data_IF_885074742896
#
_entry.id   IF_885074742896
#
_cell.length_a   1.000
_cell.length_b   1.000
_cell.length_c   1.000
_cell.angle_alpha   90.00
_cell.angle_beta   90.00
_cell.angle_gamma   90.00
#
_symmetry.space_group_name_H-M   'P 1'
#
loop_
_entity.id
_entity.type
_entity.pdbx_description
1 polymer ?
#
# COMPACT_ATOMS: atom_id res chain seq x y z
N UNK A 1 32.94 60.46 12.82
CA UNK A 1 31.27 60.33 12.56
C UNK A 1 30.49 59.10 13.74
N UNK A 2 30.11 59.82 14.13
CA UNK A 2 29.44 59.09 15.32
C UNK A 2 27.86 59.00 15.13
N UNK A 3 27.46 57.22 15.87
CA UNK A 3 26.69 57.03 16.76
C UNK A 3 27.19 55.84 17.00
N UNK A 4 27.51 55.46 18.67
CA UNK A 4 26.43 54.87 19.42
C UNK A 4 25.46 53.84 19.28
N UNK A 5 25.29 52.79 20.53
CA UNK A 5 24.79 51.97 20.31
C UNK A 5 25.01 51.79 21.85
N UNK A 6 23.70 52.28 22.46
CA UNK A 6 23.31 51.81 23.77
C UNK A 6 22.41 50.77 23.87
N UNK A 7 22.93 50.19 25.14
CA UNK A 7 22.42 49.69 26.27
C UNK A 7 21.25 49.91 26.75
N UNK A 8 20.24 48.57 26.89
CA UNK A 8 19.56 48.87 27.99
C UNK A 8 18.92 47.34 28.72
N UNK A 9 19.41 47.83 29.74
CA UNK A 9 19.48 46.16 30.93
C UNK A 9 18.54 47.20 31.38
N UNK A 10 17.41 46.47 32.33
CA UNK A 10 17.06 46.31 33.90
C UNK A 10 15.70 45.74 34.09
N UNK A 11 15.06 45.72 34.90
CA UNK A 11 15.52 44.88 35.82
C UNK A 11 14.40 43.45 36.38
N UNK A 12 14.92 42.52 37.02
CA UNK A 12 14.18 41.73 37.77
C UNK A 12 14.03 42.00 39.37
N UNK A 13 12.86 41.88 39.89
CA UNK A 13 12.81 41.84 41.42
C UNK A 13 11.09 41.51 41.98
N UNK A 14 10.55 40.91 42.42
CA UNK A 14 9.20 41.15 43.24
C UNK A 14 8.84 40.42 43.67
N UNK A 15 9.04 39.32 43.93
CA UNK A 15 8.13 38.42 44.99
C UNK A 15 7.10 38.39 45.78
N UNK A 16 5.93 38.41 45.94
CA UNK A 16 4.59 38.27 46.98
C UNK A 16 3.66 37.31 46.75
N UNK A 17 3.09 36.00 47.27
CA UNK A 17 2.86 35.82 48.27
C UNK A 17 1.51 36.25 48.43
N UNK A 18 -0.03 35.35 47.97
CA UNK A 18 -0.84 35.47 48.11
C UNK A 18 -1.70 34.05 48.58
N UNK A 19 -1.80 33.54 50.21
CA UNK A 19 -2.77 32.75 50.46
C UNK A 19 -4.11 32.27 50.02
N UNK A 20 -4.33 31.02 50.20
CA UNK A 20 -5.96 30.38 50.69
C UNK A 20 -7.02 30.87 49.34
N UNK A 21 -7.78 29.94 48.98
CA UNK A 21 -8.91 29.30 49.48
C UNK A 21 -9.80 28.09 48.45
N UNK A 22 -9.35 27.10 49.07
CA UNK A 22 -10.19 25.70 48.48
C UNK A 22 -10.43 25.20 49.54
N UNK A 23 -12.25 25.50 48.92
CA UNK A 23 -13.51 24.99 49.89
C UNK A 23 -13.14 23.61 49.69
N UNK A 24 -13.95 23.10 51.34
CA UNK A 24 -14.20 21.54 50.89
C UNK A 24 -15.49 21.80 50.57
N UNK A 25 -15.91 21.07 49.25
CA UNK A 25 -17.45 20.62 49.02
C UNK A 25 -17.26 18.96 49.09
N UNK A 26 -17.83 18.62 50.26
CA UNK A 26 -18.30 17.70 50.82
C UNK A 26 -19.47 16.91 49.36
N UNK A 27 -19.24 15.75 48.85
CA UNK A 27 -20.48 14.83 49.27
C UNK A 27 -20.84 14.21 47.33
N UNK A 28 -20.47 13.11 47.09
CA UNK A 28 -21.06 12.35 46.18
C UNK A 28 -20.24 10.64 46.19
N UNK A 29 -20.66 9.81 47.18
CA UNK A 29 -20.04 8.88 47.32
C UNK A 29 -20.66 7.95 45.90
N UNK A 30 -19.81 8.21 44.78
CA UNK A 30 -20.26 7.47 43.70
C UNK A 30 -20.08 5.93 44.15
N UNK A 31 -21.64 4.97 44.26
CA UNK A 31 -21.15 3.15 44.64
C UNK A 31 -19.87 2.81 43.71
N UNK A 32 -19.17 2.10 43.97
CA UNK A 32 -18.63 1.25 43.57
C UNK A 32 -18.84 -0.10 43.12
N UNK A 33 -19.81 -0.58 42.67
CA UNK A 33 -20.26 -1.60 41.96
C UNK A 33 -19.49 -2.24 41.26
N UNK A 34 -19.12 -3.53 42.29
CA UNK A 34 -18.40 -4.61 41.53
C UNK A 34 -18.82 -5.33 40.34
N UNK A 35 -17.91 -5.01 38.92
CA UNK A 35 -18.33 -6.34 37.90
C UNK A 35 -18.65 -7.43 37.87
N UNK A 36 -18.37 -8.28 38.89
CA UNK A 36 -17.94 -9.86 38.55
C UNK A 36 -19.29 -10.64 39.23
N UNK A 37 -20.26 -10.29 38.97
CA UNK A 37 -21.62 -10.88 39.12
C UNK A 37 -22.93 -10.61 37.84
N UNK A 38 -22.06 -10.69 36.66
CA UNK A 38 -23.26 -10.40 35.35
C UNK A 38 -23.03 -11.98 34.35
N UNK A 39 -22.30 -12.60 34.57
CA UNK A 39 -22.00 -13.63 33.83
C UNK A 39 -21.87 -15.18 34.53
N UNK A 40 -23.74 -14.73 34.70
CA UNK A 40 -24.94 -16.13 35.09
C UNK A 40 -25.89 -16.61 34.29
N UNK A 41 -26.42 -15.59 33.31
CA UNK A 41 -27.62 -15.64 33.01
C UNK A 41 -27.95 -14.95 31.73
N UNK A 42 -26.44 -16.09 30.61
CA UNK A 42 -26.87 -16.17 29.22
C UNK A 42 -26.50 -17.43 28.91
N UNK A 43 -26.81 -18.43 29.96
CA UNK A 43 -26.15 -20.23 29.49
C UNK A 43 -27.36 -21.26 28.99
N UNK A 44 -28.70 -20.47 29.19
CA UNK A 44 -30.33 -21.19 28.78
C UNK A 44 -31.07 -21.34 27.82
N UNK A 45 -30.42 -20.06 26.50
CA UNK A 45 -30.69 -20.04 25.35
C UNK A 45 -30.12 -20.59 24.48
N UNK A 46 -28.98 -21.74 24.20
CA UNK A 46 -28.87 -22.15 22.93
C UNK A 46 -29.05 -23.67 22.66
N UNK A 47 -30.59 -24.14 22.84
CA UNK A 47 -30.84 -25.38 23.07
C UNK A 47 -31.98 -25.59 21.50
N UNK A 48 -31.29 -25.45 20.63
CA UNK A 48 -31.75 -26.50 19.12
C UNK A 48 -31.20 -25.84 17.72
N UNK A 49 -29.60 -26.18 18.41
CA UNK A 49 -29.22 -26.82 16.69
C UNK A 49 -29.87 -27.91 16.08
N UNK A 50 -30.52 -27.80 15.00
CA UNK A 50 -31.25 -29.30 14.52
C UNK A 50 -29.52 -29.92 14.10
N UNK A 51 -29.74 -31.23 14.16
CA UNK A 51 -28.90 -32.23 13.79
C UNK A 51 -28.58 -32.22 12.27
N UNK A 52 -28.08 -31.98 11.88
CA UNK A 52 -27.04 -31.97 10.44
C UNK A 52 -27.81 -33.49 9.32
N UNK A 53 -28.78 -33.04 9.05
CA UNK A 53 -29.33 -34.38 8.23
C UNK A 53 -28.54 -35.09 7.44
N UNK A 54 -28.60 -36.56 7.53
CA UNK A 54 -27.62 -37.01 7.02
C UNK A 54 -27.13 -36.46 5.30
N UNK A 55 -26.29 -37.23 4.84
CA UNK A 55 -25.71 -36.58 3.46
C UNK A 55 -26.25 -36.97 2.51
N UNK A 56 -27.01 -36.52 1.28
CA UNK A 56 -28.04 -36.47 0.37
C UNK A 56 -27.03 -37.12 -0.24
N UNK A 57 -27.64 -38.62 -0.75
CA UNK A 57 -26.75 -39.52 -2.02
C UNK A 57 -26.54 -38.73 -2.85
N UNK A 58 -25.50 -38.78 -3.83
CA UNK A 58 -24.88 -38.18 -5.17
C UNK A 58 -26.03 -38.13 -6.12
N UNK A 59 -26.76 -36.97 -7.02
CA UNK A 59 -27.74 -37.18 -8.11
C UNK A 59 -27.23 -38.27 -8.84
N UNK A 60 -28.35 -38.81 -9.37
CA UNK A 60 -27.83 -40.36 -10.19
C UNK A 60 -27.70 -39.49 -11.31
N UNK A 61 -26.67 -40.01 -11.83
CA UNK A 61 -25.34 -39.56 -13.06
C UNK A 61 -26.84 -39.86 -14.30
N UNK A 62 -27.21 -38.96 -14.84
CA UNK A 62 -27.55 -39.01 -15.88
C UNK A 62 -26.99 -39.98 -17.28
N UNK A 63 -27.43 -41.21 -17.70
CA UNK A 63 -26.44 -41.56 -19.32
C UNK A 63 -26.54 -40.57 -19.97
N UNK A 64 -24.81 -40.31 -20.26
CA UNK A 64 -24.71 -39.85 -21.17
C UNK A 64 -25.47 -39.74 -22.65
N UNK A 65 -26.20 -39.07 -23.54
CA UNK A 65 -26.61 -39.50 -24.87
C UNK A 65 -25.38 -39.65 -25.49
N UNK A 66 -25.76 -41.75 -26.00
CA UNK A 66 -24.83 -41.82 -26.87
C UNK A 66 -25.13 -41.04 -28.08
N UNK A 67 -23.74 -41.00 -28.45
CA UNK A 67 -23.59 -40.48 -29.59
C UNK A 67 -24.55 -41.04 -30.86
N UNK A 68 -25.35 -40.42 -31.13
CA UNK A 68 -26.27 -41.55 -32.67
C UNK A 68 -24.83 -40.97 -33.47
N UNK A 69 -24.52 -42.75 -34.17
CA UNK A 69 -24.08 -42.32 -35.76
C UNK A 69 -24.49 -41.98 -36.40
N UNK A 70 -23.97 -40.45 -37.08
CA UNK A 70 -24.71 -39.53 -38.12
C UNK A 70 -24.77 -40.48 -39.18
N UNK A 71 -25.96 -40.43 -39.57
CA UNK A 71 -26.14 -40.89 -41.30
C UNK A 71 -25.75 -40.09 -42.10
N UNK A 72 -24.91 -41.57 -43.26
CA UNK A 72 -24.49 -40.96 -44.37
C UNK A 72 -25.94 -40.42 -44.91
N UNK A 73 -25.92 -38.72 -44.89
CA UNK A 73 -26.79 -38.30 -45.92
C UNK A 73 -25.86 -37.88 -47.13
N UNK A 74 -25.86 -38.23 -48.31
CA UNK A 74 -25.33 -37.55 -49.30
C UNK A 74 -24.99 -36.71 -49.88
N UNK A 75 -24.11 -36.34 -50.09
CA UNK A 75 -23.17 -35.19 -50.20
C UNK A 75 -23.97 -34.40 -51.60
N UNK A 76 -24.72 -33.51 -51.32
CA UNK A 76 -24.99 -32.55 -52.64
C UNK A 76 -23.96 -31.44 -52.41
N UNK A 77 -23.53 -32.32 -54.09
CA UNK A 77 -21.85 -31.29 -54.33
C UNK A 77 -22.46 -30.25 -54.75
N UNK A 78 -22.25 -29.61 -53.65
CA UNK A 78 -22.43 -28.09 -53.64
C UNK A 78 -21.39 -27.69 -54.45
N UNK A 79 -21.03 -26.49 -55.55
CA UNK A 79 -19.95 -26.23 -56.22
C UNK A 79 -18.63 -25.93 -55.79
N UNK A 80 -17.75 -26.30 -55.60
CA UNK A 80 -16.77 -26.06 -54.67
C UNK A 80 -16.26 -24.83 -54.85
N UNK A 81 -16.65 -23.26 -54.52
CA UNK A 81 -16.34 -22.32 -54.69
C UNK A 81 -14.85 -22.14 -54.25
N UNK A 82 -13.57 -22.27 -55.37
CA UNK A 82 -12.46 -22.34 -55.54
C UNK A 82 -12.00 -21.27 -54.95
N UNK A 83 -12.17 -21.16 -53.51
CA UNK A 83 -11.30 -20.07 -52.12
C UNK A 83 -10.17 -20.11 -53.16
N UNK A 84 -9.63 -18.70 -53.60
CA UNK A 84 -8.64 -18.54 -53.99
C UNK A 84 -6.82 -18.91 -53.06
N UNK A 85 -6.11 -19.60 -53.54
CA UNK A 85 -5.42 -20.09 -52.71
C UNK A 85 -4.51 -19.06 -52.09
N UNK A 86 -4.37 -17.91 -52.16
CA UNK A 86 -4.27 -16.48 -51.79
C UNK A 86 -5.17 -16.79 -50.04
N UNK A 87 -5.78 -16.94 -50.40
CA UNK A 87 -6.62 -16.61 -48.74
C UNK A 87 -6.72 -17.41 -47.92
N UNK A 88 -6.34 -18.82 -48.58
CA UNK A 88 -5.57 -20.06 -47.64
C UNK A 88 -4.32 -19.73 -46.58
N UNK A 89 -4.05 -18.58 -47.52
CA UNK A 89 -2.26 -18.71 -47.63
C UNK A 89 -2.03 -17.50 -46.60
N UNK A 90 -2.79 -16.37 -46.30
CA UNK A 90 -2.70 -15.31 -45.74
C UNK A 90 -3.46 -15.95 -44.00
N UNK A 91 -4.40 -16.48 -44.15
CA UNK A 91 -4.87 -17.23 -43.18
C UNK A 91 -4.40 -18.23 -42.55
N UNK A 92 -3.38 -18.78 -42.92
CA UNK A 92 -1.66 -19.76 -42.59
C UNK A 92 -0.64 -18.58 -42.06
N UNK A 93 -0.34 -17.49 -42.29
CA UNK A 93 0.49 -16.67 -42.34
C UNK A 93 0.00 -15.91 -41.27
N UNK A 94 -0.95 -15.49 -41.21
CA UNK A 94 -1.38 -14.47 -39.83
C UNK A 94 -1.83 -15.39 -38.53
N UNK A 95 -1.77 -16.73 -38.68
CA UNK A 95 -1.48 -18.06 -37.54
C UNK A 95 -0.38 -18.47 -37.17
N UNK A 96 0.97 -18.11 -37.94
CA UNK A 96 2.15 -18.25 -37.64
C UNK A 96 3.04 -16.87 -37.04
N UNK A 97 2.54 -16.28 -38.12
CA UNK A 97 2.71 -14.74 -36.80
C UNK A 97 2.64 -14.33 -35.95
N UNK A 98 1.40 -15.01 -34.99
CA UNK A 98 0.68 -14.77 -34.35
C UNK A 98 1.50 -15.39 -32.82
N UNK A 99 1.81 -16.68 -33.64
CA UNK A 99 2.67 -18.05 -32.83
C UNK A 99 3.67 -17.37 -32.76
N UNK A 100 4.43 -16.98 -33.94
CA UNK A 100 5.78 -16.27 -33.74
C UNK A 100 6.10 -15.34 -32.37
N UNK A 101 4.97 -13.97 -32.65
CA UNK A 101 4.88 -13.06 -31.85
C UNK A 101 4.73 -13.69 -30.43
N UNK A 102 3.93 -14.84 -30.16
CA UNK A 102 3.89 -15.55 -28.94
C UNK A 102 5.35 -16.13 -28.28
N UNK A 103 5.84 -16.80 -29.20
CA UNK A 103 7.20 -17.44 -28.93
C UNK A 103 8.18 -16.66 -28.93
N UNK A 104 7.98 -15.61 -29.30
CA UNK A 104 9.26 -14.10 -28.93
C UNK A 104 9.29 -13.40 -27.58
N UNK A 105 7.81 -12.94 -27.48
CA UNK A 105 7.37 -13.04 -26.04
C UNK A 105 7.64 -13.39 -24.82
N UNK A 106 7.19 -14.95 -24.99
CA UNK A 106 7.63 -16.07 -24.41
C UNK A 106 9.25 -16.64 -24.09
N UNK A 107 9.96 -16.69 -25.00
CA UNK A 107 11.51 -16.27 -24.52
C UNK A 107 12.10 -14.88 -24.77
N UNK A 108 11.90 -13.87 -24.58
CA UNK A 108 12.23 -12.61 -24.11
C UNK A 108 11.69 -12.33 -22.64
N UNK A 109 10.74 -12.81 -22.04
CA UNK A 109 9.85 -13.21 -20.54
C UNK A 109 11.35 -13.57 -20.00
N UNK A 110 11.25 -15.05 -20.87
CA UNK A 110 12.09 -16.62 -20.33
C UNK A 110 13.36 -16.26 -20.04
N UNK A 111 14.33 -15.81 -20.90
CA UNK A 111 15.60 -14.74 -21.35
C UNK A 111 16.02 -14.21 -20.21
N UNK A 112 14.61 -13.15 -20.36
CA UNK A 112 14.85 -12.06 -19.26
C UNK A 112 15.10 -12.40 -17.92
N UNK A 113 14.17 -13.37 -17.54
CA UNK A 113 14.31 -13.90 -16.29
C UNK A 113 15.81 -14.73 -16.13
N UNK A 114 16.27 -15.68 -16.99
CA UNK A 114 17.45 -16.71 -17.17
C UNK A 114 18.74 -15.63 -16.70
N UNK A 115 18.57 -14.30 -17.70
CA UNK A 115 20.03 -13.51 -17.97
C UNK A 115 20.05 -12.72 -16.27
N UNK A 116 19.07 -12.60 -16.00
CA UNK A 116 19.16 -12.49 -14.39
C UNK A 116 20.04 -13.11 -13.36
N UNK A 117 19.73 -14.89 -13.35
CA UNK A 117 20.05 -15.59 -12.42
C UNK A 117 21.80 -15.73 -12.74
N UNK A 118 22.12 -15.20 -13.91
CA UNK A 118 23.61 -15.73 -14.14
C UNK A 118 24.93 -14.49 -13.91
N UNK A 119 23.90 -13.60 -13.23
CA UNK A 119 25.03 -12.20 -13.79
C UNK A 119 25.25 -11.79 -11.97
N UNK A 120 24.68 -12.15 -11.05
CA UNK A 120 25.08 -11.69 -9.98
C UNK A 120 25.58 -12.60 -8.67
N UNK A 121 26.79 -12.23 -8.66
CA UNK A 121 27.72 -11.92 -7.88
C UNK A 121 27.59 -10.21 -7.59
N UNK A 122 26.34 -9.38 -7.38
CA UNK A 122 26.15 -8.43 -7.73
C UNK A 122 26.23 -7.76 -5.63
N UNK A 123 26.47 -6.45 -5.65
CA UNK A 123 26.38 -6.42 -4.62
C UNK A 123 25.46 -6.88 -3.37
N UNK A 124 26.02 -7.23 -2.49
CA UNK A 124 25.57 -7.73 -1.34
C UNK A 124 24.13 -6.54 -0.79
N UNK A 125 24.37 -5.63 -0.81
CA UNK A 125 23.39 -4.67 -0.35
C UNK A 125 22.40 -3.89 -1.76
N UNK A 126 21.32 -4.11 -1.16
CA UNK A 126 20.63 -3.33 -2.09
C UNK A 126 20.92 -1.90 -2.97
N UNK A 127 21.40 -1.66 -4.16
CA UNK A 127 21.45 -0.50 -4.82
C UNK A 127 20.32 0.30 -5.02
N UNK A 128 20.01 2.03 -5.59
CA UNK A 128 19.26 2.63 -6.14
C UNK A 128 19.56 2.49 -7.30
N UNK A 129 18.78 2.54 -8.34
CA UNK A 129 19.02 3.03 -10.01
C UNK A 129 19.28 4.44 -10.13
N UNK A 130 20.20 5.12 -11.29
CA UNK A 130 20.40 6.19 -11.56
C UNK A 130 18.71 6.94 -11.55
N UNK A 131 17.71 6.39 -12.46
CA UNK A 131 16.29 7.00 -12.41
C UNK A 131 15.66 7.28 -11.29
N UNK A 132 16.16 6.68 -9.43
CA UNK A 132 15.42 6.80 -8.98
C UNK A 132 15.46 8.35 -8.01
N UNK A 133 16.69 9.09 -8.68
CA UNK A 133 16.93 10.42 -8.76
C UNK A 133 18.13 10.99 -7.75
N UNK A 134 18.46 11.88 -7.45
CA UNK A 134 19.80 12.24 -7.05
C UNK A 134 19.54 11.82 -5.47
N UNK A 135 20.52 11.12 -5.05
CA UNK A 135 21.02 10.82 -3.38
C UNK A 135 20.67 11.93 -2.85
N UNK A 136 20.10 12.39 -1.44
CA UNK A 136 20.29 13.26 -0.90
C UNK A 136 20.78 13.01 0.52
N UNK A 137 19.92 12.03 0.83
CA UNK A 137 20.31 11.34 2.16
C UNK A 137 20.56 9.70 2.45
N UNK A 138 21.76 8.64 2.47
CA UNK A 138 21.93 7.70 2.79
C UNK A 138 21.58 7.05 3.77
N UNK A 139 20.74 6.00 4.45
CA UNK A 139 21.06 5.27 5.47
C UNK A 139 21.84 4.06 5.23
N UNK A 140 22.33 3.42 5.57
CA UNK A 140 23.34 2.14 5.17
C UNK A 140 22.91 1.35 7.11
N UNK A 141 23.83 0.35 6.82
CA UNK A 141 23.26 -0.60 8.28
C UNK A 141 24.03 0.06 9.46
N UNK A 142 24.91 1.06 9.78
CA UNK A 142 25.36 1.75 10.91
C UNK A 142 24.89 3.19 11.30
N UNK A 143 24.15 3.58 10.21
CA UNK A 143 23.71 4.88 10.33
C UNK A 143 22.37 5.16 10.92
N UNK A 144 21.64 3.66 11.29
CA UNK A 144 20.49 3.94 11.94
C UNK A 144 20.15 4.97 12.99
N UNK A 145 18.97 5.85 13.07
CA UNK A 145 18.89 6.93 14.35
C UNK A 145 18.89 6.27 16.08
N UNK A 146 18.44 5.04 15.86
CA UNK A 146 17.72 4.30 16.81
C UNK A 146 17.34 2.57 16.49
N UNK A 147 17.86 1.94 17.84
CA UNK A 147 17.83 0.56 17.82
C UNK A 147 16.91 0.13 19.08
N UNK A 148 15.72 -1.30 18.78
CA UNK A 148 15.36 -1.40 19.20
C UNK A 148 14.98 -2.94 20.00
N UNK A 149 15.37 -3.53 21.17
CA UNK A 149 15.11 -5.20 20.75
C UNK A 149 13.66 -5.34 21.22
N UNK A 150 13.32 -6.73 20.42
CA UNK A 150 12.08 -6.68 20.46
C UNK A 150 10.89 -6.22 20.27
N UNK A 151 10.88 -5.62 18.85
CA UNK A 151 9.68 -4.25 18.66
C UNK A 151 8.50 -4.73 18.34
N UNK A 152 8.03 -4.42 19.40
CA UNK A 152 6.32 -4.90 19.28
C UNK A 152 5.20 -4.01 18.26
N UNK A 153 5.27 -3.48 17.14
CA UNK A 153 5.14 -2.60 16.02
C UNK A 153 4.97 -3.54 14.63
N UNK A 154 5.74 -4.77 14.05
CA UNK A 154 5.43 -5.04 13.55
C UNK A 154 4.22 -6.23 13.74
N UNK A 155 2.55 -6.60 13.73
CA UNK A 155 1.78 -7.11 13.33
C UNK A 155 2.48 -8.75 12.98
N UNK A 156 2.84 -9.77 13.90
CA UNK A 156 3.67 -10.79 13.04
C UNK A 156 2.37 -11.54 12.36
N UNK A 157 2.38 -11.99 10.97
CA UNK A 157 1.62 -12.71 10.03
C UNK A 157 1.37 -13.79 11.39
N UNK A 158 2.06 -14.46 11.85
CA UNK A 158 2.70 -15.41 12.75
C UNK A 158 3.37 -15.26 14.13
N UNK A 159 2.32 -15.93 15.03
CA UNK A 159 3.34 -15.91 16.49
C UNK A 159 4.65 -16.49 16.36
N UNK A 160 5.08 -17.18 15.29
CA UNK A 160 6.24 -17.82 15.65
C UNK A 160 7.23 -16.48 14.85
N UNK A 161 6.65 -15.78 14.53
CA UNK A 161 7.48 -14.46 13.46
C UNK A 161 7.63 -13.50 14.25
N UNK A 162 8.51 -13.80 15.84
CA UNK A 162 8.56 -12.49 16.40
C UNK A 162 10.33 -12.10 16.05
N UNK A 163 10.28 -10.45 16.10
CA UNK A 163 11.64 -10.06 15.07
C UNK A 163 11.97 -9.42 16.72
N UNK A 164 13.29 -10.04 16.58
CA UNK A 164 14.32 -9.80 17.90
C UNK A 164 14.73 -8.53 17.68
N UNK A 165 15.08 -8.06 16.73
CA UNK A 165 15.43 -6.70 16.69
C UNK A 165 14.78 -5.38 15.93
N UNK A 166 14.71 -4.18 15.96
CA UNK A 166 14.08 -3.23 15.42
C UNK A 166 15.22 -2.37 15.20
N UNK A 167 15.29 -1.21 13.58
CA UNK A 167 15.74 -0.10 13.88
C UNK A 167 15.33 0.93 13.40
N UNK A 168 15.25 2.02 13.33
CA UNK A 168 14.06 3.03 12.99
C UNK A 168 15.27 4.36 12.73
N UNK A 169 14.63 5.29 11.45
CA UNK A 169 14.95 6.94 10.95
C UNK A 169 14.09 7.26 10.97
N UNK A 170 13.96 8.37 10.45
CA UNK A 170 13.28 9.60 10.30
C UNK A 170 13.62 10.47 8.97
N UNK A 171 12.73 10.41 8.36
CA UNK A 171 13.31 11.82 7.17
C UNK A 171 12.70 12.73 7.15
N UNK A 172 12.74 14.59 6.96
CA UNK A 172 11.54 15.16 6.32
C UNK A 172 11.81 15.46 5.09
N UNK A 173 10.72 15.80 4.32
CA UNK A 173 10.07 15.85 2.99
C UNK A 173 9.83 17.32 3.00
N UNK A 174 9.55 18.16 1.92
CA UNK A 174 9.40 19.26 1.91
C UNK A 174 7.60 19.22 1.43
N UNK A 175 6.82 20.00 1.88
CA UNK A 175 5.18 19.74 1.52
C UNK A 175 4.66 20.54 0.27
N UNK A 176 5.21 21.16 -0.17
CA UNK A 176 4.91 21.88 -1.14
C UNK A 176 6.06 21.36 -2.94
N UNK A 177 6.77 20.07 -2.34
CA UNK A 177 7.18 19.30 -3.56
C UNK A 177 5.81 18.80 -4.56
N UNK A 178 6.22 18.78 -5.70
CA UNK A 178 5.63 18.64 -6.48
C UNK A 178 4.84 17.34 -6.64
N UNK A 179 5.94 16.46 -6.06
CA UNK A 179 5.57 14.91 -6.01
C UNK A 179 6.05 14.11 -4.83
N UNK A 180 5.95 13.58 -3.88
CA UNK A 180 6.10 12.75 -2.55
C UNK A 180 5.98 11.57 -3.25
N UNK A 181 7.27 11.26 -3.15
CA UNK A 181 7.27 9.24 -3.36
C UNK A 181 7.52 8.44 -2.66
N UNK A 182 7.71 6.85 -2.52
CA UNK A 182 8.13 6.13 -1.98
C UNK A 182 8.79 4.72 -3.08
N UNK A 183 9.77 4.44 -3.05
CA UNK A 183 10.15 3.74 -4.16
C UNK A 183 10.72 1.82 -3.15
N UNK A 184 10.26 1.06 -3.47
CA UNK A 184 11.25 -0.14 -2.44
C UNK A 184 11.78 -1.41 -3.61
N UNK A 185 12.69 -1.67 -3.85
CA UNK A 185 12.95 -2.62 -4.52
C UNK A 185 13.86 -3.74 -3.95
N UNK A 186 14.03 -4.72 -4.68
CA UNK A 186 14.47 -6.05 -3.56
C UNK A 186 13.58 -6.99 -3.69
N UNK A 187 13.97 -8.08 -3.20
CA UNK A 187 13.31 -10.00 -2.80
C UNK A 187 13.27 -9.56 -1.16
N UNK A 188 13.85 -9.00 -0.47
CA UNK A 188 13.98 -9.43 1.25
C UNK A 188 13.09 -8.64 1.74
N UNK A 189 12.29 -7.42 1.49
CA UNK A 189 11.59 -6.66 1.77
C UNK A 189 10.28 -6.90 2.10
N UNK A 190 9.32 -6.86 2.86
CA UNK A 190 7.64 -6.27 2.72
C UNK A 190 7.32 -5.47 3.74
N UNK A 191 6.66 -5.08 3.74
CA UNK A 191 5.73 -4.04 5.11
C UNK A 191 4.45 -3.43 5.05
N UNK A 192 4.10 -2.27 5.78
CA UNK A 192 3.43 -1.59 5.73
C UNK A 192 3.54 0.24 5.50
N UNK A 193 3.09 0.48 5.02
CA UNK A 193 2.97 2.52 4.18
C UNK A 193 1.35 2.81 5.03
N UNK A 194 2.02 3.83 5.77
CA UNK A 194 0.79 4.67 6.59
C UNK A 194 0.87 5.85 6.24
N UNK A 195 -0.43 6.64 6.12
CA UNK A 195 -0.59 7.94 5.81
C UNK A 195 -1.08 8.56 6.53
N UNK A 196 -1.17 9.26 7.79
CA UNK A 196 -2.14 10.06 8.63
C UNK A 196 -1.50 11.55 8.57
N UNK A 197 -2.16 12.22 9.41
CA UNK A 197 -2.25 13.56 9.56
C UNK A 197 -1.74 14.00 11.19
N UNK A 198 -1.05 14.74 11.74
CA UNK A 198 -1.01 15.43 13.23
C UNK A 198 -0.07 16.75 13.07
N UNK A 199 -0.74 17.10 14.58
CA UNK A 199 0.11 18.57 14.87
C UNK A 199 1.32 18.19 15.34
N UNK A 200 1.92 17.00 15.92
CA UNK A 200 3.17 17.15 15.81
C UNK A 200 4.45 17.23 14.62
N UNK A 201 4.09 17.66 13.77
CA UNK A 201 4.68 17.77 12.51
C UNK A 201 4.80 18.93 12.51
N UNK A 202 5.90 20.05 12.02
CA UNK A 202 6.18 21.41 11.59
C UNK A 202 5.69 21.45 10.40
N UNK A 203 4.78 22.82 10.11
CA UNK A 203 4.14 23.23 8.91
C UNK A 203 5.30 23.32 7.84
N UNK A 204 5.46 23.16 6.71
CA UNK A 204 5.67 22.95 5.38
C UNK A 204 6.76 21.75 5.40
N UNK A 205 6.45 21.10 6.03
CA UNK A 205 7.59 19.51 6.43
C UNK A 205 6.44 18.48 6.15
N UNK A 206 7.06 17.02 5.65
CA UNK A 206 6.21 16.08 6.23
C UNK A 206 7.21 15.12 6.40
N UNK A 207 6.48 14.53 7.65
CA UNK A 207 7.82 13.36 8.61
C UNK A 207 7.39 12.13 8.18
N UNK A 208 8.52 10.88 7.47
CA UNK A 208 8.46 10.09 7.12
C UNK A 208 9.46 9.26 8.23
N UNK A 209 8.40 8.37 8.87
CA UNK A 209 9.23 7.75 9.60
C UNK A 209 9.19 6.19 9.21
N UNK A 210 10.61 5.45 9.34
CA UNK A 210 10.92 4.74 8.44
C UNK A 210 11.68 3.13 9.61
N UNK A 211 10.78 2.50 9.72
CA UNK A 211 11.10 1.45 10.94
C UNK A 211 11.41 -0.20 10.13
N UNK A 212 12.43 -0.52 10.64
CA UNK A 212 12.85 -1.82 9.78
C UNK A 212 13.02 -2.24 11.13
N UNK A 213 12.25 -4.44 10.98
CA UNK A 213 12.22 -5.17 12.14
C UNK A 213 12.66 -6.53 11.07
N UNK A 214 13.50 -6.47 11.89
CA UNK A 214 14.12 -7.86 11.36
C UNK A 214 15.54 -9.19 12.42
N UNK A 215 15.34 -10.06 11.88
CA UNK A 215 16.24 -10.73 12.56
C UNK A 215 17.62 -11.34 12.80
N UNK A 216 18.11 -11.25 11.94
CA UNK A 216 19.42 -11.39 11.85
C UNK A 216 20.10 -9.44 11.37
N UNK A 217 21.58 -8.80 11.94
CA UNK A 217 22.26 -7.78 11.52
C UNK A 217 22.59 -7.94 10.45
N UNK A 218 22.83 -9.13 9.93
CA UNK A 218 23.29 -8.92 8.27
C UNK A 218 22.40 -8.92 7.44
N UNK A 219 20.45 -9.20 7.94
CA UNK A 219 19.62 -8.72 6.94
C UNK A 219 19.61 -7.23 6.85
N UNK A 220 19.77 -6.33 8.15
CA UNK A 220 20.10 -5.26 8.12
C UNK A 220 20.97 -4.53 7.33
N UNK A 221 21.92 -5.12 7.56
CA UNK A 221 23.35 -4.71 6.91
C UNK A 221 23.39 -4.52 5.05
N UNK A 222 22.18 -5.08 4.95
CA UNK A 222 22.07 -5.28 3.27
C UNK A 222 20.85 -4.38 2.88
N UNK A 223 20.37 -3.75 3.98
CA UNK A 223 19.28 -2.95 3.39
C UNK A 223 19.59 -1.27 3.79
N UNK A 224 20.17 -0.58 2.07
CA UNK A 224 19.82 0.74 1.90
C UNK A 224 18.54 1.39 1.90
N UNK A 225 18.91 2.71 2.73
CA UNK A 225 17.48 3.51 2.59
C UNK A 225 18.22 5.06 1.90
N UNK A 226 17.15 5.39 0.86
CA UNK A 226 17.71 6.72 0.56
C UNK A 226 16.64 7.81 0.48
N UNK A 227 16.97 9.35 1.02
CA UNK A 227 16.05 10.50 0.38
C UNK A 227 16.92 10.94 -0.63
N UNK A 228 15.74 11.01 -2.02
CA UNK A 228 15.92 11.10 -3.18
C UNK A 228 15.61 13.15 -3.60
N UNK A 229 16.04 13.24 -4.70
CA UNK A 229 14.92 14.23 -5.16
C UNK A 229 15.22 14.26 -6.62
N UNK A 230 14.02 14.22 -7.85
CA UNK A 230 14.25 14.46 -8.92
C UNK A 230 13.90 15.98 -9.72
N UNK A 231 14.08 15.92 -11.13
CA UNK A 231 13.57 16.85 -11.65
C UNK A 231 12.66 17.62 -10.75
N UNK A 232 12.08 19.09 -11.29
CA UNK A 232 10.92 19.12 -11.04
C UNK A 232 10.71 19.12 -9.71
N UNK A 233 11.60 19.57 -8.56
CA UNK A 233 11.20 19.69 -7.22
C UNK A 233 9.70 18.18 -6.39
N UNK A 234 10.64 16.93 -6.84
CA UNK A 234 10.08 15.66 -6.53
C UNK A 234 10.79 15.01 -5.47
N UNK A 235 10.35 14.61 -4.17
CA UNK A 235 11.09 14.37 -3.01
C UNK A 235 10.58 13.01 -2.76
N UNK A 236 10.92 11.88 -2.38
CA UNK A 236 10.72 10.45 -2.14
C UNK A 236 12.06 9.80 -1.05
N UNK A 237 11.26 8.56 -0.44
CA UNK A 237 12.27 7.84 -0.21
C UNK A 237 12.75 6.47 -0.86
N UNK A 238 13.40 5.69 -0.93
CA UNK A 238 13.76 4.54 -1.84
C UNK A 238 14.26 3.55 -0.03
N UNK A 239 13.36 2.45 -0.47
CA UNK A 239 14.15 1.35 0.47
C UNK A 239 14.62 -0.07 -0.58
N UNK A 240 15.77 -0.12 -0.62
CA UNK A 240 16.59 -0.87 -1.17
C UNK A 240 17.23 -2.35 -0.80
N UNK A 241 16.78 -3.52 -0.60
CA UNK A 241 17.28 -4.53 -0.20
C UNK A 241 17.73 -5.62 -1.65
N UNK A 242 18.69 -6.31 -1.30
CA UNK A 242 18.99 -7.32 -2.73
C UNK A 242 18.23 -8.27 -3.28
N UNK A 243 18.40 -7.77 -4.84
CA UNK A 243 17.17 -8.39 -5.74
C UNK A 243 16.82 -9.87 -5.56
N UNK A 244 17.91 -10.54 -5.59
CA UNK A 244 18.09 -11.97 -5.68
C UNK A 244 19.35 -12.95 -4.77
N UNK A 245 19.16 -14.17 -3.76
CA UNK A 245 19.77 -14.40 -3.56
C UNK A 245 19.69 -16.36 -3.31
N UNK A 246 20.39 -16.99 -3.24
CA UNK A 246 20.02 -18.42 -3.54
C UNK A 246 19.46 -19.07 -2.60
N UNK A 247 18.96 -18.19 -1.34
CA UNK A 247 18.65 -18.74 -0.34
C UNK A 247 17.63 -17.62 0.46
N UNK A 248 16.25 -18.29 0.26
CA UNK A 248 15.11 -17.96 0.92
C UNK A 248 15.04 -18.26 2.23
N UNK A 249 15.83 -17.65 3.12
CA UNK A 249 16.50 -17.95 4.59
C UNK A 249 15.24 -16.71 5.18
N UNK A 250 13.90 -17.02 6.48
CA UNK A 250 13.51 -15.84 6.48
C UNK A 250 14.00 -14.80 7.46
N UNK A 251 15.57 -15.30 7.96
CA UNK A 251 16.18 -14.61 9.02
C UNK A 251 16.65 -13.17 7.84
N UNK A 252 17.05 -13.42 6.48
CA UNK A 252 17.29 -12.34 5.29
C UNK A 252 15.77 -11.32 5.49
N UNK A 253 15.16 -11.47 5.87
CA UNK A 253 13.90 -10.80 5.45
C UNK A 253 13.54 -9.83 6.61
N UNK A 254 13.44 -8.52 5.86
CA UNK A 254 13.05 -7.55 6.80
C UNK A 254 11.53 -6.85 6.82
N UNK A 255 11.21 -6.30 7.76
CA UNK A 255 9.79 -5.97 7.52
C UNK A 255 9.78 -4.29 8.11
N UNK A 256 9.46 -3.93 7.01
CA UNK A 256 8.94 -2.63 7.06
C UNK A 256 7.76 -1.49 7.83
N UNK A 257 7.94 -0.39 8.02
CA UNK A 257 7.15 0.17 8.59
C UNK A 257 7.31 1.43 8.01
N UNK A 258 6.82 2.18 7.40
CA UNK A 258 6.55 3.27 6.81
C UNK A 258 5.59 4.20 7.15
N UNK A 259 5.80 5.54 7.77
CA UNK A 259 4.74 6.08 8.18
C UNK A 259 4.59 7.51 7.64
N UNK A 260 4.70 8.44 6.51
CA UNK A 260 4.27 9.79 6.29
C UNK A 260 2.59 10.45 7.06
N UNK A 261 3.73 11.04 7.98
CA UNK A 261 2.73 11.80 8.82
C UNK A 261 2.57 13.46 8.24
N UNK A 262 1.71 13.70 7.63
CA UNK A 262 1.38 15.19 7.24
C UNK A 262 0.86 15.94 8.61
N UNK A 263 1.91 17.50 8.16
CA UNK A 263 1.08 18.66 9.36
C UNK A 263 -0.49 18.92 9.14
N UNK A 264 -0.47 19.36 10.34
CA UNK A 264 -2.40 20.28 10.31
C UNK A 264 -2.29 20.98 8.74
N UNK A 265 -3.24 21.60 8.61
CA UNK A 265 -3.58 22.51 7.55
C UNK A 265 -3.11 23.91 8.61
N UNK A 266 -2.15 24.87 8.31
CA UNK A 266 -2.15 26.37 8.65
C UNK A 266 -3.36 27.10 9.10
N UNK A 267 -4.35 26.66 8.41
CA UNK A 267 -5.52 27.67 8.58
C UNK A 267 -6.75 26.90 8.92
N UNK A 268 -7.18 27.17 10.00
CA UNK A 268 -8.74 26.05 9.90
C UNK A 268 -9.39 25.87 9.26
N UNK A 269 -10.55 25.06 8.55
CA UNK A 269 -11.55 24.82 7.34
C UNK A 269 -10.66 24.96 6.11
N UNK A 270 -9.45 25.23 6.03
CA UNK A 270 -8.89 25.19 4.59
C UNK A 270 -8.13 23.64 4.16
N UNK A 271 -8.49 22.59 3.90
CA UNK A 271 -7.30 21.31 3.47
C UNK A 271 -6.16 21.71 3.20
N UNK A 272 -5.55 20.96 3.73
CA UNK A 272 -3.84 20.80 3.45
C UNK A 272 -3.81 20.30 1.88
N UNK A 273 -3.30 20.94 0.94
CA UNK A 273 -3.39 20.63 -0.25
C UNK A 273 -2.05 19.38 -1.17
N UNK A 274 -2.05 18.80 -0.73
CA UNK A 274 -1.07 18.12 -1.82
C UNK A 274 -0.22 17.45 -2.94
N UNK A 275 -0.01 17.76 -3.88
CA UNK A 275 0.11 18.24 -5.35
C UNK A 275 -0.10 16.56 -5.90
N UNK A 276 0.50 15.59 -5.46
CA UNK A 276 0.97 14.40 -5.70
C UNK A 276 1.79 13.57 -4.54
N UNK A 277 1.24 12.52 -4.20
CA UNK A 277 1.92 11.12 -3.96
C UNK A 277 1.60 9.96 -4.73
N UNK A 278 2.89 9.19 -4.78
CA UNK A 278 3.14 7.90 -5.95
C UNK A 278 4.21 6.84 -4.88
N UNK A 279 3.45 5.90 -4.51
CA UNK A 279 3.99 4.45 -4.10
C UNK A 279 3.65 3.36 -5.38
N UNK A 280 4.63 2.85 -5.32
CA UNK A 280 4.60 1.39 -6.29
C UNK A 280 5.76 0.53 -5.56
N UNK A 281 4.84 -0.44 -4.64
CA UNK A 281 6.12 -1.25 -3.44
C UNK A 281 5.03 -3.01 -4.09
N UNK A 282 5.88 -3.71 -4.01
CA UNK A 282 5.17 -4.84 -4.50
C UNK A 282 4.55 -5.91 -3.40
N UNK A 283 5.08 -5.88 -2.16
CA UNK A 283 5.27 -6.40 -0.86
C UNK A 283 4.72 -5.64 0.40
N UNK A 284 4.19 -4.44 -0.40
CA UNK A 284 3.58 -3.44 0.76
C UNK A 284 2.11 -3.20 1.05
N UNK A 285 1.38 -3.61 1.94
CA UNK A 285 0.11 -3.23 2.28
C UNK A 285 0.03 -1.51 2.12
N UNK A 286 -0.67 -1.17 2.09
CA UNK A 286 -1.15 0.54 2.48
C UNK A 286 -2.13 0.90 3.48
N UNK A 287 -2.12 1.44 4.56
CA UNK A 287 -3.27 2.13 5.09
C UNK A 287 -3.13 3.65 5.05
N UNK A 288 -4.28 4.36 4.83
CA UNK A 288 -4.65 6.23 4.41
C UNK A 288 -5.81 6.01 6.15
N UNK A 289 -5.21 7.02 6.50
CA UNK A 289 -5.97 7.50 7.39
C UNK A 289 -7.13 7.78 7.35
N UNK A 290 -7.87 8.38 7.97
CA UNK A 290 -9.46 9.60 7.70
C UNK A 290 -8.50 11.01 7.31
N UNK A 291 -8.03 11.47 5.90
CA UNK A 291 -8.08 12.41 5.72
C UNK A 291 -9.02 13.19 4.75
N UNK A 292 -10.12 13.17 5.01
CA UNK A 292 -10.89 13.46 3.63
C UNK A 292 -11.03 14.88 3.79
N UNK A 293 -11.44 15.67 5.14
CA UNK A 293 -11.72 16.84 5.56
C UNK A 293 -10.71 17.45 5.98
N UNK A 294 -9.64 17.41 5.91
CA UNK A 294 -8.66 17.96 6.92
C UNK A 294 -7.03 18.08 5.26
N UNK A 295 -7.22 17.38 4.13
CA UNK A 295 -6.39 17.11 2.98
C UNK A 295 -7.26 16.93 1.73
N UNK A 296 -6.63 17.17 0.68
CA UNK A 296 -7.17 18.03 -0.62
C UNK A 296 -5.78 16.75 -1.44
N UNK A 297 -5.54 15.46 -1.97
CA UNK A 297 -4.57 15.21 -2.93
C UNK A 297 -5.08 15.68 -4.50
N UNK A 298 -4.03 16.14 -5.02
CA UNK A 298 -4.33 16.29 -6.45
C UNK A 298 -4.24 15.39 -7.23
N UNK A 299 -3.05 14.07 -7.35
CA UNK A 299 -3.24 12.83 -7.65
C UNK A 299 -2.63 11.97 -6.75
N UNK A 300 -3.32 10.84 -6.68
CA UNK A 300 -2.18 9.69 -5.75
C UNK A 300 -2.37 8.84 -6.72
N UNK A 301 -1.19 7.68 -6.66
CA UNK A 301 -1.03 6.62 -7.34
C UNK A 301 -0.28 5.87 -6.25
N UNK A 302 -1.28 4.57 -5.96
CA UNK A 302 -0.58 3.44 -5.01
C UNK A 302 -0.73 2.14 -5.31
N UNK A 303 0.63 1.34 -5.89
CA UNK A 303 0.63 0.29 -6.37
C UNK A 303 0.94 -0.92 -5.39
N UNK A 304 0.68 -1.90 -5.64
CA UNK A 304 1.20 -3.17 -4.91
C UNK A 304 0.76 -4.62 -5.62
N UNK A 305 1.75 -5.36 -5.25
CA UNK A 305 1.51 -6.72 -6.16
C UNK A 305 0.42 -8.01 -5.02
N UNK A 306 1.35 -8.36 -4.21
CA UNK A 306 0.55 -9.19 -2.74
C UNK A 306 -0.20 -8.33 -1.62
N UNK A 307 -0.23 -7.34 -1.79
CA UNK A 307 -0.84 -6.84 0.01
C UNK A 307 -2.17 -5.86 -0.54
N UNK A 308 -2.88 -5.47 0.32
CA UNK A 308 -4.11 -4.71 0.89
C UNK A 308 -4.08 -3.33 0.80
N UNK A 309 -4.54 -2.92 0.38
CA UNK A 309 -5.26 -1.25 0.34
C UNK A 309 -6.09 -1.02 0.71
N UNK A 310 -5.88 -0.08 2.34
CA UNK A 310 -7.22 -0.11 2.75
C UNK A 310 -6.74 1.65 3.03
N UNK A 311 -8.21 2.17 2.70
CA UNK A 311 -8.26 3.68 2.90
C UNK A 311 -9.40 3.78 3.78
N UNK A 312 -9.17 4.31 5.09
CA UNK A 312 -10.92 4.79 5.48
C UNK A 312 -11.26 6.05 5.04
N UNK A 313 -10.56 7.61 4.98
CA UNK A 313 -11.58 7.83 3.82
C UNK A 313 -10.08 8.75 3.56
N UNK A 314 -10.79 9.52 1.89
CA UNK A 314 -9.38 10.23 1.28
C UNK A 314 -10.43 11.59 0.32
N UNK A 315 -10.02 12.27 0.24
CA UNK A 315 -10.03 13.17 -0.54
C UNK A 315 -9.17 13.69 -1.96
N UNK A 316 -8.80 13.42 -2.79
CA UNK A 316 -8.29 13.90 -4.68
C UNK A 316 -8.93 14.06 -5.15
N UNK A 317 -8.39 14.74 -6.06
CA UNK A 317 -8.74 15.05 -7.74
C UNK A 317 -8.65 13.48 -8.55
N UNK A 318 -7.09 13.39 -9.03
CA UNK A 318 -7.00 11.81 -9.34
C UNK A 318 -6.63 10.88 -8.85
N UNK A 319 -6.80 9.80 -8.75
CA UNK A 319 -6.55 8.64 -7.96
C UNK A 319 -6.26 6.91 -8.88
N UNK A 320 -5.23 6.81 -8.54
CA UNK A 320 -4.97 4.73 -9.31
C UNK A 320 -4.60 4.43 -8.26
N UNK A 321 -5.48 3.25 -7.45
CA UNK A 321 -5.25 2.27 -6.33
C UNK A 321 -5.32 1.00 -7.16
N UNK A 322 -3.66 0.45 -7.29
CA UNK A 322 -3.57 -0.93 -7.90
C UNK A 322 -2.88 -2.16 -6.86
N UNK A 323 -3.77 -3.34 -6.95
CA UNK A 323 -3.22 -4.58 -6.53
C UNK A 323 -2.99 -5.67 -7.14
N UNK A 324 -2.38 -6.38 -7.56
CA UNK A 324 -2.70 -7.55 -8.29
C UNK A 324 -2.95 -8.66 -7.16
N UNK A 325 -3.11 -9.03 -6.17
CA UNK A 325 -3.34 -10.37 -5.16
C UNK A 325 -4.11 -9.25 -4.33
N UNK A 326 -4.17 -8.19 -3.83
CA UNK A 326 -4.57 -7.69 -2.36
C UNK A 326 -6.15 -7.38 -2.54
N UNK A 327 -6.93 -7.07 -1.50
CA UNK A 327 -8.05 -6.75 -1.78
C UNK A 327 -8.02 -4.88 -2.14
N UNK A 328 -8.83 -4.32 -1.95
CA UNK A 328 -9.10 -2.46 -2.44
C UNK A 328 -10.12 -2.50 -1.15
N UNK A 329 -10.03 -1.46 0.01
CA UNK A 329 -11.08 -1.16 0.00
C UNK A 329 -11.43 0.06 0.94
N UNK A 330 -12.36 1.05 1.02
CA UNK A 330 -12.38 2.35 1.15
C UNK A 330 -13.32 3.47 1.41
N UNK A 331 -13.08 4.83 1.72
CA UNK A 331 -13.83 5.64 1.26
C UNK A 331 -13.19 6.63 0.45
N UNK A 332 -13.59 7.10 -0.64
CA UNK A 332 -12.89 8.16 -1.69
C UNK A 332 -13.79 8.76 -2.22
N UNK A 333 -13.56 9.81 -1.99
CA UNK A 333 -14.08 11.57 -2.83
C UNK A 333 -12.87 12.08 -3.72
N UNK A 334 -13.69 11.90 -4.64
CA UNK A 334 -12.84 12.11 -6.26
C UNK A 334 -13.54 13.24 -6.76
N UNK A 335 -12.93 14.31 -7.39
CA UNK A 335 -13.32 15.21 -7.98
C UNK A 335 -12.68 15.34 -9.60
N UNK A 336 -12.08 14.66 -10.16
CA UNK A 336 -11.45 13.91 -11.39
C UNK A 336 -11.52 12.41 -11.55
N UNK A 337 -10.63 11.66 -11.61
CA UNK A 337 -10.71 10.32 -12.30
C UNK A 337 -10.66 9.48 -10.81
N UNK A 338 -11.01 8.50 -10.84
CA UNK A 338 -10.96 7.33 -9.98
C UNK A 338 -10.96 6.18 -10.25
N UNK A 339 -9.88 5.21 -10.39
CA UNK A 339 -9.24 4.02 -11.00
C UNK A 339 -9.04 2.84 -9.65
N UNK A 340 -9.81 1.65 -9.57
CA UNK A 340 -9.63 0.69 -8.88
C UNK A 340 -9.63 -0.11 -9.48
N UNK A 341 -8.13 -1.10 -9.74
CA UNK A 341 -7.68 -2.05 -10.12
C UNK A 341 -7.19 -3.10 -9.23
N UNK A 342 -7.65 -4.42 -9.30
CA UNK A 342 -6.98 -5.56 -9.10
C UNK A 342 -7.26 -6.74 -9.79
N UNK A 343 -6.47 -7.53 -9.52
CA UNK A 343 -6.29 -8.87 -10.50
C UNK A 343 -7.00 -10.11 -9.40
N UNK A 344 -6.39 -10.49 -8.82
CA UNK A 344 -7.41 -11.87 -8.00
C UNK A 344 -7.83 -10.95 -6.47
N UNK A 345 -7.78 -9.56 -6.21
CA UNK A 345 -8.63 -8.99 -4.84
C UNK A 345 -9.79 -8.88 -4.79
N UNK A 346 -10.66 -8.64 -4.04
CA UNK A 346 -12.02 -8.04 -3.89
C UNK A 346 -11.84 -6.49 -4.23
N UNK A 347 -12.73 -5.51 -4.68
CA UNK A 347 -13.02 -4.27 -3.97
C UNK A 347 -14.20 -3.94 -3.43
N UNK A 348 -13.64 -3.05 -2.36
CA UNK A 348 -15.05 -2.70 -1.83
C UNK A 348 -14.82 -1.27 -0.58
N UNK A 349 -15.62 -0.47 -2.23
CA UNK A 349 -15.27 0.69 -1.82
C UNK A 349 -16.88 1.27 -1.63
N UNK A 350 -16.83 2.44 -0.84
CA UNK A 350 -17.59 3.73 -0.91
C UNK A 350 -17.03 4.83 -1.94
N UNK A 351 -17.67 5.25 -2.82
CA UNK A 351 -17.18 6.53 -4.17
C UNK A 351 -18.00 7.74 -4.11
N UNK A 352 -17.86 8.98 -3.36
CA UNK A 352 -18.35 9.87 -3.92
C UNK A 352 -17.39 10.60 -5.06
N UNK A 353 -18.49 11.24 -5.74
CA UNK A 353 -18.02 11.48 -7.26
C UNK A 353 -18.19 13.02 -7.67
N UNK A 354 -17.28 14.04 -7.19
CA UNK A 354 -18.08 15.06 -7.22
C UNK A 354 -17.20 16.31 -8.51
N UNK A 355 -18.22 16.03 -9.18
CA UNK A 355 -18.40 16.45 -10.64
C UNK A 355 -18.08 18.40 -10.77
N UNK A 356 -17.47 18.84 -11.30
CA UNK A 356 -17.00 20.78 -11.19
C UNK A 356 -17.68 20.58 -13.20
N UNK A 357 -19.06 21.71 -13.05
CA UNK A 357 -19.54 22.28 -13.99
C UNK A 357 -19.51 21.74 -15.19
N UNK A 358 -18.24 21.88 -16.11
CA UNK A 358 -17.93 21.33 -16.93
C UNK A 358 -16.98 19.65 -17.42
N UNK A 359 -16.81 19.37 -16.32
CA UNK A 359 -15.95 17.87 -16.73
C UNK A 359 -16.43 16.73 -16.02
N UNK A 360 -17.15 15.99 -16.11
CA UNK A 360 -17.51 14.45 -15.64
C UNK A 360 -16.68 13.68 -15.05
N UNK A 361 -16.64 13.42 -13.84
CA UNK A 361 -15.98 12.89 -12.94
C UNK A 361 -15.94 11.52 -13.47
N UNK A 362 -14.56 10.45 -13.51
CA UNK A 362 -14.77 9.37 -14.03
C UNK A 362 -13.83 8.16 -12.84
N UNK A 363 -15.06 7.33 -12.72
CA UNK A 363 -14.75 6.54 -12.22
C UNK A 363 -14.25 4.99 -12.90
N UNK A 364 -13.45 4.04 -13.10
CA UNK A 364 -13.07 2.83 -13.51
C UNK A 364 -12.57 1.89 -12.33
N UNK A 365 -13.54 0.85 -11.97
CA UNK A 365 -13.59 -0.22 -11.48
C UNK A 365 -13.09 -1.36 -12.05
N UNK A 366 -12.10 -2.54 -12.29
CA UNK A 366 -11.73 -3.24 -12.58
C UNK A 366 -11.02 -4.68 -11.59
N UNK A 367 -11.82 -5.58 -11.73
CA UNK A 367 -10.98 -6.88 -11.18
C UNK A 367 -11.28 -8.33 -12.26
N UNK A 368 -10.00 -8.97 -12.26
CA UNK A 368 -10.29 -10.10 -13.20
C UNK A 368 -10.97 -11.56 -12.42
N UNK A 369 -10.57 -11.97 -11.06
CA UNK A 369 -10.81 -13.21 -10.81
C UNK A 369 -12.11 -12.57 -9.34
N UNK A 370 -12.21 -11.85 -9.39
CA UNK A 370 -12.93 -11.69 -8.06
C UNK A 370 -14.38 -10.45 -8.16
N UNK A 371 -15.80 -10.54 -7.58
CA UNK A 371 -16.53 -9.42 -7.23
C UNK A 371 -16.11 -8.25 -6.97
N UNK A 372 -16.67 -7.21 -7.94
CA UNK A 372 -16.53 -5.58 -7.02
C UNK A 372 -18.14 -4.80 -7.14
N UNK A 373 -17.54 -4.44 -5.85
CA UNK A 373 -19.08 -3.63 -4.91
C UNK A 373 -18.58 -2.03 -5.11
N UNK A 374 -19.33 -1.21 -5.39
CA UNK A 374 -19.41 0.24 -5.05
C UNK A 374 -21.15 0.50 -4.39
N UNK A 375 -20.86 1.30 -3.19
CA UNK A 375 -21.79 1.83 -3.28
C UNK A 375 -21.61 3.50 -2.90
#
# INVERSE_FOLDING_TARGET
MIIISDTKQEPSAGNQVSNATTAAGAGAAASIQNPATQIREAADAFSSHPVPGAPQPPPKYRPQPRHQSRSLLSTTTTPAYRRSPFCRFAKAFSIAFALYLLIITAARSTIYMAFRSHRSSGPMVGVPNPEDGTILHRIDSANWAHYESNPTWPTPPRPQFNYPYGAQTTFMLPIDANSLYLIARGAYQHGKVKLKQSDSVESGSVRVDVRAAYYDQRALARVTLCKFSRTDNEHGIGIYTPQLGWTDNYKDQVQFLVTFTFPVAPIPGVPLHIKRFDADTSQFSYSVGDLWESMLFGDVVLGTSNSHINVTSIALKNGSFRSSNGYIAGHYNASGSLKLTTSNGKIKATVSLLSERTLATELDMQTTNRYAAAH
#
